data_IF_852659729965
#
_entry.id   IF_852659729965
#
_cell.length_a   1.000
_cell.length_b   1.000
_cell.length_c   1.000
_cell.angle_alpha   90.00
_cell.angle_beta   90.00
_cell.angle_gamma   90.00
#
_symmetry.space_group_name_H-M   'P 1'
#
loop_
_entity.id
_entity.type
_entity.pdbx_description
1 polymer ?
#
# COMPACT_ATOMS: atom_id res chain seq x y z
N UNK A 1 -7.05 -10.50 20.06
CA UNK A 1 -5.74 -9.93 19.66
C UNK A 1 -6.01 -9.15 18.23
N UNK A 2 -6.26 -10.05 16.89
CA UNK A 2 -6.54 -9.54 15.66
C UNK A 2 -7.76 -9.03 15.12
N UNK A 3 -8.89 -9.24 15.92
CA UNK A 3 -9.92 -8.33 16.03
C UNK A 3 -9.40 -6.90 16.49
N UNK A 4 -8.47 -6.52 17.30
CA UNK A 4 -8.20 -5.04 18.05
C UNK A 4 -7.45 -4.72 16.52
N UNK A 5 -6.50 -5.18 15.95
CA UNK A 5 -5.81 -5.10 14.55
C UNK A 5 -6.55 -4.66 13.57
N UNK A 6 -7.38 -5.46 13.30
CA UNK A 6 -9.08 -5.49 12.17
C UNK A 6 -9.41 -3.69 12.34
N UNK A 7 -9.80 -3.63 13.38
CA UNK A 7 -10.72 -2.33 14.24
C UNK A 7 -9.48 -1.08 14.03
N UNK A 8 -8.35 -1.80 13.82
CA UNK A 8 -7.25 -0.34 14.35
C UNK A 8 -7.22 -0.18 12.58
N UNK A 9 -7.03 -1.12 11.85
CA UNK A 9 -6.85 -1.15 10.36
C UNK A 9 -8.24 -0.40 9.39
N UNK A 10 -9.51 -0.76 9.93
CA UNK A 10 -10.46 0.17 9.44
C UNK A 10 -10.42 1.50 9.73
N UNK A 11 -9.90 1.51 11.24
CA UNK A 11 -10.16 3.05 11.78
C UNK A 11 -9.15 4.34 11.10
N UNK A 12 -8.05 3.45 10.83
CA UNK A 12 -6.75 4.31 10.32
C UNK A 12 -7.77 4.44 9.06
N UNK A 13 -8.48 3.76 8.02
CA UNK A 13 -8.29 3.40 6.72
C UNK A 13 -9.84 5.26 6.64
N UNK A 14 -10.90 4.82 7.83
CA UNK A 14 -11.68 5.75 7.67
C UNK A 14 -11.05 7.71 7.88
N UNK A 15 -9.79 7.57 9.16
CA UNK A 15 -8.83 8.66 8.91
C UNK A 15 -8.30 9.32 7.36
N UNK A 16 -7.80 8.01 6.61
CA UNK A 16 -7.47 8.86 5.86
C UNK A 16 -8.43 9.30 4.53
N UNK A 17 -9.41 8.44 4.64
CA UNK A 17 -10.54 8.73 3.53
C UNK A 17 -11.18 10.16 3.87
N UNK A 18 -11.39 10.47 5.14
CA UNK A 18 -11.91 11.61 5.63
C UNK A 18 -10.87 12.79 5.14
N UNK A 19 -9.46 12.51 5.67
CA UNK A 19 -8.77 13.25 5.15
C UNK A 19 -8.18 13.74 3.91
N UNK A 20 -8.52 13.00 2.82
CA UNK A 20 -8.69 13.05 1.30
C UNK A 20 -10.11 13.45 1.12
N UNK A 21 -11.09 13.93 1.93
CA UNK A 21 -12.12 14.55 1.85
C UNK A 21 -13.10 13.59 0.71
N UNK A 22 -12.69 12.43 1.00
CA UNK A 22 -13.41 11.41 0.46
C UNK A 22 -15.52 11.24 1.13
N UNK A 23 -16.29 11.19 0.34
CA UNK A 23 -17.31 10.95 0.83
C UNK A 23 -18.01 9.42 0.98
N UNK A 24 -17.38 8.69 2.10
CA UNK A 24 -17.70 6.95 1.91
C UNK A 24 -18.68 6.80 2.84
N UNK A 25 -19.79 6.04 2.26
CA UNK A 25 -20.73 5.36 3.52
C UNK A 25 -20.16 4.77 4.31
N UNK A 26 -19.30 3.37 4.18
CA UNK A 26 -18.42 2.56 4.35
C UNK A 26 -17.51 1.66 4.22
N UNK A 27 -17.00 0.92 4.77
CA UNK A 27 -15.90 0.56 4.24
C UNK A 27 -15.49 -1.25 5.08
N UNK A 28 -15.09 -2.22 4.17
CA UNK A 28 -15.05 -3.28 4.70
C UNK A 28 -13.36 -3.68 4.70
N UNK A 29 -12.63 -4.63 5.44
CA UNK A 29 -11.40 -5.45 5.08
C UNK A 29 -11.82 -6.56 4.17
N UNK A 30 -11.42 -6.87 3.50
CA UNK A 30 -11.84 -7.81 1.93
C UNK A 30 -10.85 -9.03 2.43
N UNK A 31 -9.04 -8.86 2.43
CA UNK A 31 -8.27 -9.66 3.24
C UNK A 31 -7.72 -9.06 3.84
N UNK A 32 -7.20 -10.28 5.07
CA UNK A 32 -5.92 -9.93 5.34
C UNK A 32 -5.21 -11.08 5.85
N UNK A 33 -3.62 -11.02 5.61
CA UNK A 33 -3.21 -12.44 5.70
C UNK A 33 -1.62 -11.95 6.19
N UNK A 34 -0.73 -12.63 6.38
CA UNK A 34 0.64 -13.02 6.96
C UNK A 34 1.67 -13.20 6.01
N UNK A 35 2.83 -12.51 5.82
CA UNK A 35 3.97 -13.01 5.31
C UNK A 35 5.33 -13.17 5.59
N UNK A 36 6.01 -14.10 5.42
CA UNK A 36 7.45 -14.40 5.74
C UNK A 36 7.87 -14.19 4.79
N UNK A 37 9.31 -13.05 4.85
CA UNK A 37 9.94 -13.06 3.13
C UNK A 37 11.37 -13.44 3.75
N UNK A 38 11.97 -14.85 3.57
CA UNK A 38 12.74 -15.26 3.87
C UNK A 38 14.37 -14.31 3.13
N UNK A 39 15.37 -14.53 3.77
CA UNK A 39 16.65 -14.20 2.52
C UNK A 39 16.83 -15.29 1.14
N UNK A 40 16.67 -14.06 0.46
CA UNK A 40 16.80 -14.38 -1.06
C UNK A 40 15.19 -14.02 -2.20
N UNK A 41 14.02 -13.88 -0.84
CA UNK A 41 12.83 -14.29 -1.55
C UNK A 41 12.45 -12.35 -2.04
N UNK A 42 11.83 -12.24 -2.75
CA UNK A 42 11.21 -11.47 -3.45
C UNK A 42 9.59 -11.06 -3.18
N UNK A 43 8.91 -9.69 -3.44
CA UNK A 43 7.41 -10.23 -4.20
C UNK A 43 7.88 -9.28 -5.17
N UNK A 44 7.50 -9.64 -6.40
CA UNK A 44 7.23 -9.40 -7.68
C UNK A 44 6.47 -7.84 -7.88
N UNK A 45 6.64 -6.84 -8.70
CA UNK A 45 5.62 -5.76 -9.01
C UNK A 45 4.25 -6.18 -9.48
N UNK A 46 3.44 -5.89 -8.44
CA UNK A 46 1.94 -6.13 -8.45
C UNK A 46 1.36 -4.53 -7.80
N UNK A 47 -0.43 -4.72 -8.27
CA UNK A 47 -1.66 -4.05 -7.38
C UNK A 47 -2.73 -5.09 -7.10
N UNK A 48 -3.10 -4.45 -6.11
CA UNK A 48 -4.17 -4.66 -5.49
C UNK A 48 -5.68 -5.18 -6.50
N UNK A 49 -6.21 -5.94 -7.62
CA UNK A 49 -7.75 -5.56 -8.06
C UNK A 49 -8.61 -5.63 -7.16
N UNK A 50 -9.64 -4.86 -7.14
CA UNK A 50 -11.05 -4.91 -6.95
C UNK A 50 -11.13 -4.51 -5.30
N UNK A 51 -9.92 -3.42 -4.95
CA UNK A 51 -9.78 -2.67 -3.37
C UNK A 51 -9.40 -1.33 -3.80
N UNK A 52 -9.52 -0.75 -3.14
CA UNK A 52 -9.74 0.92 -2.88
C UNK A 52 -8.21 1.18 -2.11
N UNK A 53 -8.18 0.80 -0.90
CA UNK A 53 -6.83 1.10 -0.56
C UNK A 53 -6.24 -0.16 -0.02
N UNK A 54 -5.13 -0.37 0.68
CA UNK A 54 -4.29 -1.57 0.30
C UNK A 54 -3.03 -1.00 1.65
N UNK A 55 -2.34 -1.70 2.44
CA UNK A 55 -1.41 -1.41 3.34
C UNK A 55 -1.23 -3.36 4.04
N UNK A 56 0.37 -2.66 4.83
CA UNK A 56 1.16 -3.16 5.39
C UNK A 56 1.59 -3.16 6.56
N UNK A 57 1.69 -4.12 7.64
CA UNK A 57 2.27 -3.78 9.09
C UNK A 57 3.06 -4.47 9.55
N UNK A 58 4.69 -4.09 9.60
CA UNK A 58 5.72 -4.76 9.47
C UNK A 58 6.12 -5.04 11.22
N UNK A 59 5.77 -6.62 11.91
CA UNK A 59 5.76 -7.30 13.02
C UNK A 59 6.84 -7.34 13.25
N UNK A 60 8.10 -7.86 11.91
CA UNK A 60 9.54 -7.94 12.27
C UNK A 60 10.34 -7.77 11.42
N UNK A 61 11.10 -6.45 11.05
CA UNK A 61 12.12 -6.34 10.21
C UNK A 61 13.37 -5.54 10.54
N UNK A 62 14.55 -6.32 10.54
CA UNK A 62 15.69 -6.32 10.53
C UNK A 62 16.67 -5.26 9.26
N UNK A 63 15.73 -4.50 9.13
CA UNK A 63 16.56 -3.76 7.79
C UNK A 63 16.98 -4.35 6.61
N UNK A 64 15.73 -5.32 6.89
CA UNK A 64 15.06 -6.08 5.29
C UNK A 64 14.77 -4.72 4.05
N UNK A 65 14.85 -5.49 3.05
CA UNK A 65 13.98 -4.60 1.68
C UNK A 65 12.58 -4.35 2.45
N UNK A 66 12.25 -3.07 1.94
CA UNK A 66 11.26 -2.22 2.12
C UNK A 66 10.05 -2.61 1.31
N UNK A 67 9.02 -1.97 1.15
CA UNK A 67 8.38 -1.62 0.16
C UNK A 67 8.43 -0.36 -1.19
N UNK A 68 8.45 -0.69 -2.24
CA UNK A 68 8.76 0.35 -3.65
C UNK A 68 7.94 0.90 -3.91
N UNK A 69 7.43 1.64 -4.26
CA UNK A 69 6.32 2.55 -5.34
C UNK A 69 6.20 2.29 -6.46
N UNK A 70 6.29 2.13 -7.86
CA UNK A 70 6.39 2.40 -8.92
C UNK A 70 6.24 4.36 -9.31
N UNK A 71 6.48 5.12 -9.82
CA UNK A 71 5.20 6.20 -10.75
C UNK A 71 4.43 5.43 -11.59
N UNK A 72 3.08 5.90 -11.04
CA UNK A 72 1.95 5.60 -12.02
C UNK A 72 2.01 6.31 -13.02
N UNK A 73 2.92 7.51 -13.55
CA UNK A 73 2.69 7.82 -14.96
C UNK A 73 3.34 7.40 -15.86
N UNK A 74 3.08 7.00 -17.18
CA UNK A 74 3.20 5.81 -18.13
C UNK A 74 4.19 7.57 -18.82
N UNK A 75 5.40 6.59 -19.19
CA UNK A 75 6.62 7.62 -19.79
C UNK A 75 7.31 8.44 -18.68
N UNK A 76 6.98 8.69 -17.75
CA UNK A 76 7.54 9.34 -17.09
C UNK A 76 9.21 8.87 -17.37
N UNK A 77 9.68 8.32 -17.30
CA UNK A 77 10.61 7.15 -17.74
C UNK A 77 11.66 7.70 -19.18
N UNK A 78 10.87 8.57 -19.89
CA UNK A 78 11.72 8.33 -21.69
C UNK A 78 12.89 9.19 -21.07
N UNK A 79 12.16 10.46 -20.67
CA UNK A 79 13.76 11.49 -20.62
C UNK A 79 13.47 11.71 -18.85
N UNK A 80 14.79 10.96 -18.50
CA UNK A 80 15.59 11.40 -17.30
C UNK A 80 16.40 12.17 -16.77
N UNK A 81 16.29 13.67 -16.61
CA UNK A 81 17.48 14.32 -16.25
C UNK A 81 18.32 14.30 -15.05
N UNK A 82 19.09 14.37 -15.10
CA UNK A 82 20.26 14.41 -13.64
C UNK A 82 19.88 15.06 -12.11
N UNK A 83 19.86 14.21 -11.37
CA UNK A 83 18.97 14.70 -10.49
C UNK A 83 20.40 14.96 -9.16
N UNK A 84 20.56 16.13 -8.96
CA UNK A 84 21.38 16.75 -8.04
C UNK A 84 21.11 16.27 -6.99
N UNK A 85 19.43 16.07 -6.45
CA UNK A 85 19.18 14.94 -5.25
C UNK A 85 18.05 14.20 -5.40
N UNK A 86 17.98 12.94 -4.98
CA UNK A 86 17.01 12.16 -4.96
C UNK A 86 15.72 12.52 -3.99
N UNK A 87 14.66 12.77 -4.32
CA UNK A 87 13.58 13.19 -3.56
C UNK A 87 12.35 12.55 -3.94
N UNK A 88 11.06 12.48 -3.06
CA UNK A 88 10.16 12.38 -3.39
C UNK A 88 9.15 12.80 -4.61
N UNK A 89 9.65 13.90 -5.25
CA UNK A 89 8.71 14.75 -6.03
C UNK A 89 9.80 14.30 -7.39
N UNK A 90 11.23 13.94 -7.62
CA UNK A 90 11.24 13.89 -8.65
C UNK A 90 12.19 11.88 -8.55
N UNK A 91 11.82 10.86 -7.67
CA UNK A 91 11.86 9.72 -8.22
C UNK A 91 10.78 9.00 -8.97
N UNK A 92 11.14 8.17 -9.77
CA UNK A 92 10.38 6.98 -10.66
C UNK A 92 9.94 6.18 -9.67
N UNK A 93 10.72 5.85 -8.53
CA UNK A 93 10.78 4.60 -7.85
C UNK A 93 10.67 4.92 -6.37
N UNK A 94 10.08 5.15 -5.05
CA UNK A 94 9.52 5.13 -4.06
C UNK A 94 10.06 4.28 -2.81
N UNK A 95 10.88 4.26 -2.07
CA UNK A 95 11.36 4.02 -1.31
C UNK A 95 10.95 3.91 0.67
N UNK A 96 9.79 2.81 0.87
CA UNK A 96 9.62 3.39 2.30
C UNK A 96 10.72 2.14 3.14
N UNK A 97 11.39 2.33 3.67
CA UNK A 97 11.68 1.17 4.73
C UNK A 97 11.46 0.27 5.93
N UNK A 98 10.99 -1.03 5.46
CA UNK A 98 10.89 -1.71 6.42
C UNK A 98 11.31 -1.75 7.88
N UNK A 99 9.86 -0.79 8.68
CA UNK A 99 10.68 -1.15 10.10
C UNK A 99 9.61 -1.60 10.58
N UNK A 100 10.15 -2.47 11.89
CA UNK A 100 9.46 -2.86 13.31
C UNK A 100 8.28 -1.98 13.60
N UNK A 101 7.17 -2.43 13.83
CA UNK A 101 5.80 -1.44 14.47
C UNK A 101 5.79 -0.07 13.37
N UNK A 102 5.73 -0.39 11.95
CA UNK A 102 5.61 0.06 11.35
C UNK A 102 4.42 -0.07 9.91
N UNK A 103 3.49 0.69 10.16
CA UNK A 103 2.23 0.95 8.95
C UNK A 103 2.19 1.33 7.71
N UNK A 104 2.12 1.13 6.72
CA UNK A 104 1.70 1.73 5.21
C UNK A 104 0.91 1.76 4.77
N UNK A 105 0.12 2.88 4.75
CA UNK A 105 -1.04 2.31 4.06
C UNK A 105 -1.12 3.11 2.19
N UNK A 106 -1.67 2.54 1.30
CA UNK A 106 -1.53 2.93 -0.27
C UNK A 106 -2.65 2.93 -0.85
N UNK A 107 -2.53 3.20 -1.65
CA UNK A 107 -4.21 3.30 -2.61
C UNK A 107 -3.70 1.78 -3.51
N UNK A 108 -4.79 1.03 -3.82
CA UNK A 108 -4.79 -0.28 -4.08
C UNK A 108 -4.27 -0.41 -5.47
N UNK A 109 -4.83 0.29 -6.23
CA UNK A 109 -4.26 0.40 -7.87
C UNK A 109 -2.50 0.73 -7.92
N UNK A 110 -1.59 1.43 -6.76
CA UNK A 110 -0.34 1.91 -6.85
C UNK A 110 0.41 0.67 -7.19
N UNK A 111 1.10 0.63 -8.31
CA UNK A 111 1.73 -0.39 -8.38
C UNK A 111 3.22 -0.81 -7.28
N UNK A 112 3.09 -1.96 -6.50
CA UNK A 112 4.35 -1.95 -5.99
C UNK A 112 5.28 -3.36 -6.00
N UNK A 113 6.52 -3.35 -5.19
CA UNK A 113 6.96 -4.80 -5.22
C UNK A 113 7.88 -4.64 -3.97
N UNK A 114 8.49 -5.69 -3.39
CA UNK A 114 9.62 -5.65 -2.29
C UNK A 114 10.64 -6.46 -2.96
N UNK A 115 11.90 -5.33 -3.19
CA UNK A 115 12.93 -5.97 -3.69
C UNK A 115 13.94 -7.55 -2.72
N UNK A 116 14.80 -7.87 -3.04
CA UNK A 116 15.10 -9.66 -2.49
C UNK A 116 15.55 -8.96 -1.04
N UNK A 117 14.88 -9.65 0.01
CA UNK A 117 15.54 -9.98 1.30
C UNK A 117 16.66 -10.13 0.99
N UNK A 118 18.29 -9.25 1.49
CA UNK A 118 19.53 -9.58 1.72
C UNK A 118 20.06 -10.05 3.24
N UNK A 119 18.87 -9.30 3.92
CA UNK A 119 18.96 -10.13 5.38
C UNK A 119 19.21 -11.40 5.80
N UNK A 120 20.04 -11.87 6.59
CA UNK A 120 19.86 -12.91 7.63
C UNK A 120 18.64 -13.53 8.42
N UNK A 121 18.16 -12.84 8.64
CA UNK A 121 16.73 -12.92 9.09
C UNK A 121 15.46 -12.54 8.42
N UNK A 122 14.36 -13.15 8.92
CA UNK A 122 12.85 -13.11 8.47
C UNK A 122 12.25 -11.99 8.59
N UNK A 123 11.72 -11.14 7.51
CA UNK A 123 10.81 -9.95 7.37
C UNK A 123 9.55 -10.57 7.49
N UNK A 124 8.68 -10.23 8.72
CA UNK A 124 7.34 -11.11 8.93
C UNK A 124 6.49 -8.92 9.06
N UNK A 125 5.29 -9.70 8.17
CA UNK A 125 4.40 -8.32 8.07
C UNK A 125 3.22 -8.81 7.88
N UNK A 126 2.03 -8.28 8.13
CA UNK A 126 0.54 -8.31 7.78
C UNK A 126 0.50 -7.56 6.83
N UNK A 127 -0.42 -7.81 5.90
CA UNK A 127 -0.90 -7.06 5.06
C UNK A 127 -2.20 -6.92 4.47
N UNK A 128 -3.36 -5.99 4.60
CA UNK A 128 -4.71 -6.17 4.44
C UNK A 128 -5.08 -4.98 2.91
N UNK A 129 -6.03 -5.75 2.68
CA UNK A 129 -6.85 -4.80 1.40
C UNK A 129 -7.95 -4.25 2.01
N UNK A 130 -8.67 -3.23 1.92
CA UNK A 130 -9.96 -2.51 1.96
C UNK A 130 -10.94 -2.38 0.64
N UNK A 131 -12.16 -2.05 0.86
CA UNK A 131 -12.75 -2.10 -0.17
C UNK A 131 -14.05 -1.01 0.25
N UNK A 132 -14.40 0.28 -0.40
CA UNK A 132 -15.90 0.75 0.06
C UNK A 132 -17.02 0.17 -0.20
N UNK A 133 -17.93 0.10 0.44
CA UNK A 133 -19.30 -0.14 0.91
C UNK A 133 -20.10 0.50 0.36
N UNK A 134 -21.30 0.64 -0.27
CA UNK A 134 -22.53 1.59 -0.38
C UNK A 134 -22.31 2.01 -1.72
N UNK A 135 -22.90 2.86 -2.14
CA UNK A 135 -22.61 3.93 -3.81
C UNK A 135 -21.20 4.80 -3.63
N UNK A 136 -20.88 4.37 -4.95
CA UNK A 136 -19.68 5.12 -5.06
C UNK A 136 -19.48 5.70 -6.14
N UNK A 137 -19.43 7.03 -6.35
CA UNK A 137 -19.17 8.18 -7.53
C UNK A 137 -20.44 8.85 -7.32
N UNK A 138 -20.41 9.82 -8.63
CA UNK A 138 -21.26 10.94 -8.29
C UNK A 138 -22.80 10.38 -9.17
N UNK A 139 -23.64 10.28 -8.69
CA UNK A 139 -25.27 10.02 -9.41
C UNK A 139 -25.17 10.71 -11.10
N UNK A 140 -25.04 11.62 -11.02
CA UNK A 140 -24.84 12.76 -12.22
C UNK A 140 -23.84 12.04 -13.63
N UNK A 141 -22.64 11.50 -13.10
CA UNK A 141 -21.36 11.19 -13.71
C UNK A 141 -21.58 9.69 -13.85
N UNK A 142 -22.68 9.42 -14.51
CA UNK A 142 -22.48 7.84 -15.55
C UNK A 142 -21.23 7.04 -15.23
N UNK A 143 -20.90 6.92 -14.06
CA UNK A 143 -19.37 6.28 -13.17
C UNK A 143 -19.91 5.73 -12.33
N UNK A 144 -21.40 5.61 -11.37
CA UNK A 144 -21.82 5.15 -9.93
C UNK A 144 -21.76 3.84 -10.13
N UNK A 145 -21.19 3.46 -8.60
CA UNK A 145 -21.70 1.90 -8.99
C UNK A 145 -21.59 1.60 -7.13
N UNK A 146 -22.88 0.67 -6.93
CA UNK A 146 -22.77 0.32 -5.21
C UNK A 146 -22.04 -0.92 -5.37
N UNK A 147 -20.92 -1.10 -4.17
CA UNK A 147 -20.78 -2.25 -3.63
C UNK A 147 -20.63 -2.81 -1.81
#
# INVERSE_FOLDING_TARGET
EFKIFADMVLDTSKEILETLDYAVEDIAITDMWGNVLRKGEVHPPHTHSNNFLSGVYYLYSDNAAGIQFFDPRPSADVLVPRKSNKTHNNSNLLSFASKTNRAVFFPSWLQHWVPQNISEKNRISIAWNVQLKGEVGEHNEYQSATF
#
